data_IF_001889029336
#
_entry.id   IF_001889029336
#
_cell.length_a   1.000
_cell.length_b   1.000
_cell.length_c   1.000
_cell.angle_alpha   90.00
_cell.angle_beta   90.00
_cell.angle_gamma   90.00
#
_symmetry.space_group_name_H-M   'P 1'
#
loop_
_entity.id
_entity.type
_entity.pdbx_description
1 polymer ?
#
# COMPACT_ATOMS: atom_id res chain seq x y z
N UNK A 1 -30.71 38.49 -43.99
CA UNK A 1 -29.92 38.00 -44.08
C UNK A 1 -28.71 37.89 -42.88
N UNK A 2 -29.23 37.59 -41.57
CA UNK A 2 -28.61 37.81 -40.13
C UNK A 2 -28.45 35.93 -39.43
N UNK A 3 -29.80 35.44 -40.06
CA UNK A 3 -29.35 33.87 -38.63
C UNK A 3 -28.53 32.90 -39.55
N UNK A 4 -27.58 33.02 -40.59
CA UNK A 4 -27.07 32.08 -40.97
C UNK A 4 -25.18 32.47 -40.48
N UNK A 5 -25.10 33.45 -39.73
CA UNK A 5 -23.64 33.73 -39.27
C UNK A 5 -23.75 33.29 -37.92
N UNK A 6 -24.68 32.84 -37.09
CA UNK A 6 -24.52 32.27 -35.43
C UNK A 6 -24.14 30.83 -35.85
N UNK A 7 -24.70 30.26 -37.04
CA UNK A 7 -24.03 28.71 -37.05
C UNK A 7 -22.76 27.89 -37.23
N UNK A 8 -21.61 28.75 -37.27
CA UNK A 8 -20.17 28.77 -37.68
C UNK A 8 -19.67 28.96 -36.40
N UNK A 9 -20.20 29.43 -35.23
CA UNK A 9 -19.25 29.98 -34.26
C UNK A 9 -19.33 29.26 -33.00
N UNK A 10 -20.70 28.69 -33.27
CA UNK A 10 -20.84 27.79 -31.75
C UNK A 10 -20.35 26.57 -32.21
N UNK A 11 -19.95 26.09 -33.05
CA UNK A 11 -19.11 24.49 -33.40
C UNK A 11 -17.66 24.46 -32.82
N UNK A 12 -17.16 25.30 -32.81
CA UNK A 12 -16.01 25.34 -32.59
C UNK A 12 -15.56 25.75 -30.72
N UNK A 13 -16.68 26.46 -30.24
CA UNK A 13 -16.94 26.60 -28.78
C UNK A 13 -17.48 25.16 -28.05
N UNK A 14 -18.27 24.81 -28.88
CA UNK A 14 -18.50 23.37 -28.23
C UNK A 14 -17.65 22.47 -28.16
N UNK A 15 -16.77 22.41 -29.33
CA UNK A 15 -15.41 21.49 -29.44
C UNK A 15 -14.19 21.47 -28.63
N UNK A 16 -14.18 22.82 -27.81
CA UNK A 16 -13.47 23.13 -26.95
C UNK A 16 -13.87 22.95 -25.90
N UNK A 17 -15.34 23.55 -25.04
CA UNK A 17 -15.88 22.84 -24.29
C UNK A 17 -15.82 21.42 -23.63
N UNK A 18 -15.85 20.58 -24.93
CA UNK A 18 -15.90 19.32 -24.71
C UNK A 18 -14.47 19.11 -24.62
N UNK A 19 -13.82 19.52 -25.15
CA UNK A 19 -12.44 19.26 -24.81
C UNK A 19 -11.63 19.12 -23.06
N UNK A 20 -12.04 20.73 -22.62
CA UNK A 20 -12.42 21.24 -21.28
C UNK A 20 -12.64 20.11 -20.32
N UNK A 21 -14.12 19.34 -20.75
CA UNK A 21 -14.50 18.95 -19.59
C UNK A 21 -13.65 17.43 -20.01
N UNK A 22 -13.00 17.09 -20.95
CA UNK A 22 -12.10 16.17 -20.87
C UNK A 22 -10.87 15.96 -20.25
N UNK A 23 -10.63 16.99 -20.06
CA UNK A 23 -9.59 16.83 -19.24
C UNK A 23 -9.04 16.99 -17.75
N UNK A 24 -9.72 15.43 -17.32
CA UNK A 24 -9.83 15.12 -15.76
C UNK A 24 -8.32 15.20 -15.24
N UNK A 25 -8.00 16.28 -14.64
CA UNK A 25 -7.18 16.52 -14.00
C UNK A 25 -6.62 15.45 -12.36
N UNK A 26 -6.51 14.02 -12.47
CA UNK A 26 -6.03 13.73 -10.60
C UNK A 26 -5.56 14.46 -9.95
N UNK A 27 -5.84 14.14 -8.72
CA UNK A 27 -4.99 15.10 -7.95
C UNK A 27 -3.98 13.83 -7.48
N UNK A 28 -3.22 14.00 -7.28
CA UNK A 28 -1.72 12.91 -6.92
C UNK A 28 -1.21 13.09 -5.46
N UNK A 29 -1.72 12.03 -4.65
CA UNK A 29 -0.62 11.89 -3.20
C UNK A 29 0.31 10.83 -3.14
N UNK A 30 1.22 11.25 -1.90
CA UNK A 30 1.64 10.16 -0.97
C UNK A 30 1.43 10.02 0.24
N UNK A 31 1.09 8.77 0.28
CA UNK A 31 0.23 8.49 2.01
C UNK A 31 1.89 7.50 2.92
N UNK A 32 1.94 7.54 4.04
CA UNK A 32 2.85 6.88 4.61
C UNK A 32 2.66 6.77 5.83
N UNK A 33 3.09 5.92 6.55
CA UNK A 33 3.40 5.66 8.23
C UNK A 33 4.78 5.23 8.80
N UNK A 34 4.97 5.75 9.85
CA UNK A 34 6.24 5.02 9.99
C UNK A 34 5.85 4.64 11.62
N UNK A 35 6.12 3.40 12.70
CA UNK A 35 5.54 3.62 13.95
C UNK A 35 6.22 1.89 14.12
N UNK A 36 7.02 2.43 15.45
CA UNK A 36 7.48 1.65 16.71
C UNK A 36 6.42 -0.17 16.66
N UNK A 37 7.45 -1.43 16.19
CA UNK A 37 6.50 -2.39 16.64
C UNK A 37 7.82 -3.66 17.05
N UNK A 38 7.27 -4.89 17.25
CA UNK A 38 8.74 -5.70 17.21
C UNK A 38 8.33 -6.65 16.16
N UNK A 39 9.53 -7.01 15.36
CA UNK A 39 9.80 -8.16 14.53
C UNK A 39 9.36 -9.31 15.05
N UNK A 40 9.66 -10.49 14.26
CA UNK A 40 9.14 -11.69 14.43
C UNK A 40 10.15 -12.28 15.33
N UNK A 41 11.29 -12.03 15.38
CA UNK A 41 12.39 -12.76 16.57
C UNK A 41 12.01 -11.71 18.15
N UNK A 42 11.29 -10.76 17.88
CA UNK A 42 10.87 -10.07 19.20
C UNK A 42 11.66 -8.74 19.37
N UNK A 43 12.47 -8.26 18.28
CA UNK A 43 13.44 -6.92 18.49
C UNK A 43 12.48 -5.89 18.12
N UNK A 44 12.70 -4.58 19.19
CA UNK A 44 12.14 -3.73 18.51
C UNK A 44 12.69 -2.85 17.54
N UNK A 45 11.86 -2.68 16.33
CA UNK A 45 11.87 -2.26 14.92
C UNK A 45 11.48 -0.91 14.88
N UNK A 46 11.41 -0.19 14.02
CA UNK A 46 10.29 0.55 13.08
C UNK A 46 9.85 -0.09 11.68
N UNK A 47 8.33 0.13 11.31
CA UNK A 47 7.85 -0.23 10.28
C UNK A 47 7.14 1.00 9.52
N UNK A 48 7.14 0.90 8.19
CA UNK A 48 7.08 1.64 7.49
C UNK A 48 5.97 1.62 6.40
N UNK A 49 5.21 1.81 6.23
CA UNK A 49 4.03 1.97 5.11
C UNK A 49 4.55 2.47 4.27
N UNK A 50 3.76 2.71 3.15
CA UNK A 50 3.69 3.29 2.05
C UNK A 50 3.34 3.34 0.47
N UNK A 51 2.17 3.94 -0.44
CA UNK A 51 1.73 3.84 -1.47
C UNK A 51 1.14 4.83 -1.75
N UNK A 52 1.14 5.14 -2.83
CA UNK A 52 0.50 6.43 -3.92
C UNK A 52 -0.85 6.52 -4.35
N UNK A 53 -1.65 7.49 -4.34
CA UNK A 53 -3.18 7.64 -4.42
C UNK A 53 -3.22 8.56 -6.52
N UNK A 54 -4.32 8.46 -6.90
CA UNK A 54 -4.68 9.20 -7.98
C UNK A 54 -5.85 9.74 -7.13
N UNK A 55 -6.16 10.81 -6.99
CA UNK A 55 -8.23 11.25 -7.11
C UNK A 55 -8.52 11.80 -7.67
N UNK A 56 -9.89 11.48 -8.69
CA UNK A 56 -10.47 11.85 -9.86
C UNK A 56 -11.54 12.51 -9.29
N UNK A 57 -11.65 13.46 -9.72
CA UNK A 57 -12.75 14.53 -9.71
C UNK A 57 -14.34 13.14 -9.84
N UNK A 58 -15.22 13.77 -8.87
CA UNK A 58 -16.34 12.78 -8.34
C UNK A 58 -17.44 12.54 -9.99
N UNK A 59 -17.34 13.67 -10.96
CA UNK A 59 -17.79 13.64 -12.44
C UNK A 59 -17.20 13.07 -13.48
N UNK A 60 -16.10 12.69 -13.15
CA UNK A 60 -15.22 11.59 -13.83
C UNK A 60 -15.73 10.13 -13.90
N UNK A 61 -15.45 9.85 -15.56
CA UNK A 61 -15.74 8.20 -15.21
C UNK A 61 -14.94 7.16 -14.32
N UNK A 62 -13.83 7.70 -14.09
CA UNK A 62 -12.67 6.89 -13.91
C UNK A 62 -13.12 7.12 -11.99
N UNK A 63 -12.71 5.60 -11.37
CA UNK A 63 -12.66 6.26 -9.97
C UNK A 63 -11.45 6.05 -9.81
N UNK A 64 -11.24 6.31 -7.73
CA UNK A 64 -9.65 6.81 -7.58
C UNK A 64 -9.36 5.55 -7.44
N UNK A 65 -7.71 5.82 -7.85
CA UNK A 65 -6.86 4.83 -8.36
C UNK A 65 -5.39 4.63 -6.74
N UNK A 66 -4.96 3.73 -6.42
CA UNK A 66 -3.65 3.41 -5.38
C UNK A 66 -2.82 2.63 -5.95
N UNK A 67 -1.68 2.71 -5.79
CA UNK A 67 -0.60 1.69 -6.49
C UNK A 67 -0.78 0.50 -4.40
N UNK A 68 -0.03 -0.51 -5.09
CA UNK A 68 -0.32 -1.74 -3.57
C UNK A 68 0.22 -1.14 -2.52
N UNK A 69 0.07 -1.40 -1.45
CA UNK A 69 0.94 -0.93 0.14
C UNK A 69 1.81 -1.82 0.02
N UNK A 70 3.27 -0.60 0.50
CA UNK A 70 4.55 -1.51 0.64
C UNK A 70 4.62 -1.27 2.15
N UNK A 71 4.70 -2.28 2.77
CA UNK A 71 5.12 -2.90 4.41
C UNK A 71 6.70 -3.22 4.23
N UNK A 72 8.08 -2.29 5.03
CA UNK A 72 8.64 -2.46 5.10
C UNK A 72 8.73 -2.69 6.74
N UNK A 73 10.16 -3.57 7.25
CA UNK A 73 10.23 -3.46 8.74
C UNK A 73 11.87 -3.13 8.28
N UNK A 74 12.53 -2.24 9.50
CA UNK A 74 13.74 -1.89 9.87
C UNK A 74 14.95 -3.09 9.85
N UNK A 75 16.24 -2.80 9.35
CA UNK A 75 17.13 -3.86 9.32
C UNK A 75 16.47 -5.28 8.38
N UNK A 76 15.04 -5.00 7.39
CA UNK A 76 14.67 -6.43 6.70
C UNK A 76 14.85 -6.20 5.20
N UNK A 77 14.95 -7.32 5.02
CA UNK A 77 14.88 -6.92 2.74
C UNK A 77 13.25 -7.73 2.65
N UNK A 78 12.23 -8.22 3.42
CA UNK A 78 11.44 -8.93 3.10
C UNK A 78 10.38 -7.04 3.03
N UNK A 79 10.35 -6.85 1.78
CA UNK A 79 9.19 -5.96 1.46
C UNK A 79 7.32 -6.64 0.85
N UNK A 80 6.88 -6.62 1.82
CA UNK A 80 5.45 -6.77 1.66
C UNK A 80 4.59 -5.97 0.43
N UNK A 81 3.70 -6.55 -0.01
CA UNK A 81 2.76 -5.27 -0.95
C UNK A 81 1.49 -6.15 -0.89
N UNK A 82 0.43 -5.11 -0.25
CA UNK A 82 -1.06 -5.05 0.10
C UNK A 82 -1.31 -5.15 -1.20
N UNK A 83 -2.75 -5.20 -1.59
CA UNK A 83 -3.33 -4.91 -2.99
C UNK A 83 -5.06 -5.56 -2.66
N UNK A 84 -5.38 -4.85 -3.63
CA UNK A 84 -6.74 -4.71 -3.49
C UNK A 84 -7.76 -4.82 -4.66
N UNK A 85 -6.89 -5.51 -5.96
CA UNK A 85 -7.36 -5.67 -7.25
C UNK A 85 -7.59 -7.41 -7.18
N UNK A 86 -8.22 -7.55 -8.10
CA UNK A 86 -8.81 -8.61 -8.00
C UNK A 86 -8.08 -9.55 -8.99
N UNK A 87 -7.49 -9.21 -9.73
CA UNK A 87 -6.12 -10.13 -10.19
C UNK A 87 -5.28 -10.76 -9.72
N UNK A 88 -4.70 -9.81 -8.22
CA UNK A 88 -4.51 -10.75 -7.25
C UNK A 88 -5.17 -11.73 -5.95
N UNK A 89 -5.94 -12.20 -6.55
CA UNK A 89 -7.04 -12.87 -5.70
C UNK A 89 -7.02 -14.44 -5.52
N UNK A 90 -5.55 -15.08 -5.09
CA UNK A 90 -5.46 -16.55 -4.59
C UNK A 90 -5.93 -16.54 -3.16
N UNK A 91 -5.82 -15.48 -2.64
CA UNK A 91 -5.50 -15.34 -0.73
C UNK A 91 -7.40 -14.73 -0.42
N UNK A 92 -8.02 -14.47 -0.73
CA UNK A 92 -9.34 -13.66 -0.60
C UNK A 92 -9.81 -12.48 -0.89
N UNK A 93 -10.57 -11.64 -0.04
CA UNK A 93 -11.07 -10.16 -0.22
C UNK A 93 -10.18 -9.44 0.38
N UNK A 94 -10.53 -8.39 -0.01
CA UNK A 94 -10.04 -6.53 0.83
C UNK A 94 -8.17 -6.80 0.52
N UNK A 95 -8.27 -5.62 0.91
CA UNK A 95 -6.83 -5.26 1.28
C UNK A 95 -6.15 -5.94 1.71
N UNK A 96 -4.88 -6.94 0.81
CA UNK A 96 -4.27 -8.22 1.43
C UNK A 96 -3.20 -8.17 0.75
N UNK A 97 -1.83 -8.86 1.58
CA UNK A 97 -1.04 -9.97 0.67
C UNK A 97 -0.96 -11.45 1.10
N UNK A 98 -0.63 -12.32 0.51
CA UNK A 98 -0.63 -13.85 0.30
C UNK A 98 0.86 -13.96 1.00
N UNK A 99 0.35 -15.20 1.53
CA UNK A 99 2.02 -16.06 2.09
C UNK A 99 3.03 -16.42 0.64
N UNK A 100 4.43 -16.66 0.96
CA UNK A 100 4.92 -17.75 0.28
C UNK A 100 4.95 -19.13 0.65
N UNK A 101 5.12 -20.01 -0.30
CA UNK A 101 5.50 -21.26 0.19
C UNK A 101 7.25 -21.30 0.40
N UNK A 102 7.65 -22.02 1.63
CA UNK A 102 8.62 -22.20 1.97
C UNK A 102 9.30 -20.91 2.01
N UNK A 103 9.00 -19.47 2.45
CA UNK A 103 9.00 -18.27 3.22
C UNK A 103 8.49 -17.88 4.10
N UNK A 104 7.22 -18.13 4.44
CA UNK A 104 6.00 -17.87 5.09
C UNK A 104 5.53 -19.22 6.13
N UNK A 105 5.58 -19.17 7.15
CA UNK A 105 4.50 -20.05 8.00
C UNK A 105 3.28 -19.25 8.51
N UNK A 106 2.38 -19.97 8.60
CA UNK A 106 0.96 -19.46 9.68
C UNK A 106 1.53 -19.24 10.76
N UNK A 107 1.25 -18.06 11.10
CA UNK A 107 1.74 -17.75 12.63
C UNK A 107 1.10 -18.99 13.99
N UNK A 108 0.13 -18.97 13.91
CA UNK A 108 -1.11 -19.69 14.92
C UNK A 108 -0.65 -21.23 14.61
N UNK A 109 -0.33 -21.99 13.54
CA UNK A 109 -0.49 -22.91 13.59
C UNK A 109 1.35 -24.29 13.09
N UNK A 110 2.51 -23.07 12.90
CA UNK A 110 3.44 -23.25 12.30
C UNK A 110 3.55 -24.12 10.91
N UNK A 111 2.57 -24.09 10.55
CA UNK A 111 2.39 -24.84 8.55
C UNK A 111 3.07 -23.45 7.51
N UNK A 112 3.40 -24.59 6.49
CA UNK A 112 3.80 -23.75 5.66
C UNK A 112 2.14 -22.97 5.02
N UNK A 113 2.69 -21.30 4.79
CA UNK A 113 2.01 -20.38 3.84
C UNK A 113 1.89 -20.53 2.55
N UNK A 114 0.70 -20.33 2.02
CA UNK A 114 1.04 -20.49 0.45
C UNK A 114 0.15 -19.35 -0.43
N UNK A 115 -0.06 -19.29 -1.38
CA UNK A 115 -0.42 -17.96 -2.27
C UNK A 115 -2.11 -18.08 -1.77
N UNK A 116 -2.51 -19.06 -1.16
CA UNK A 116 -3.90 -18.79 -0.69
C UNK A 116 -3.79 -18.68 1.01
N UNK A 117 -3.13 -18.44 1.12
CA UNK A 117 -2.67 -18.24 2.40
C UNK A 117 -2.87 -16.46 2.78
N UNK A 118 -3.93 -16.28 3.74
CA UNK A 118 -3.77 -14.63 3.78
C UNK A 118 -2.67 -13.95 5.17
N UNK A 119 -1.31 -13.37 4.53
CA UNK A 119 -0.30 -13.15 5.79
C UNK A 119 -0.64 -12.01 6.15
N UNK A 120 -1.74 -11.20 5.67
CA UNK A 120 -1.47 -9.54 6.16
C UNK A 120 -2.55 -9.34 5.23
N UNK A 121 -3.32 -8.41 6.17
CA UNK A 121 -4.36 -7.56 5.74
C UNK A 121 -4.50 -6.25 6.30
N UNK A 122 -5.54 -5.15 5.26
CA UNK A 122 -5.91 -3.90 5.98
C UNK A 122 -7.20 -4.31 6.39
N UNK A 123 -8.11 -3.62 7.34
CA UNK A 123 -9.16 -3.58 7.81
C UNK A 123 -9.48 -4.40 7.60
N UNK A 124 -9.51 -5.35 8.20
CA UNK A 124 -9.53 -6.87 8.36
C UNK A 124 -11.11 -7.17 8.56
N UNK A 125 -11.19 -6.17 9.33
CA UNK A 125 -13.17 -6.09 9.03
C UNK A 125 -14.15 -6.04 8.36
N UNK A 126 -13.25 -5.17 7.05
CA UNK A 126 -14.27 -4.51 6.16
C UNK A 126 -13.61 -5.44 4.57
N UNK A 127 -14.56 -6.28 4.07
CA UNK A 127 -14.03 -6.98 3.09
C UNK A 127 -14.10 -6.23 1.75
N UNK A 128 -14.47 -5.34 1.32
CA UNK A 128 -14.63 -4.12 0.53
C UNK A 128 -13.84 -2.97 0.68
N UNK A 129 -13.02 -2.92 1.14
CA UNK A 129 -12.09 -1.88 1.72
C UNK A 129 -11.28 -2.02 0.33
N UNK A 130 -11.04 -0.63 -0.02
CA UNK A 130 -10.16 0.01 -1.22
C UNK A 130 -8.82 0.81 -1.06
N UNK A 131 -7.71 0.28 -1.29
CA UNK A 131 -6.47 1.11 -0.84
C UNK A 131 -6.35 2.65 -0.98
N UNK A 132 -7.04 2.85 -2.06
CA UNK A 132 -7.91 4.06 -2.62
C UNK A 132 -8.74 5.14 -1.78
N UNK A 133 -9.48 4.51 -0.74
CA UNK A 133 -10.55 4.60 0.21
C UNK A 133 -9.85 4.98 1.45
N UNK A 134 -8.68 4.69 1.90
CA UNK A 134 -7.46 4.73 3.23
C UNK A 134 -7.40 6.11 3.41
N UNK A 135 -7.96 6.80 4.70
CA UNK A 135 -8.06 8.45 5.25
C UNK A 135 -7.46 7.82 6.48
N UNK A 136 -6.43 8.69 6.59
CA UNK A 136 -6.09 9.16 8.24
C UNK A 136 -5.24 7.93 9.14
N UNK A 137 -6.03 6.82 9.08
CA UNK A 137 -5.96 5.45 10.06
C UNK A 137 -6.22 4.18 9.44
N UNK A 138 -5.49 3.21 9.58
CA UNK A 138 -5.74 1.95 9.09
C UNK A 138 -6.06 1.01 10.44
N UNK A 139 -6.38 -0.47 9.94
CA UNK A 139 -5.84 -1.61 10.93
C UNK A 139 -4.76 -2.31 10.50
N UNK A 140 -3.94 -3.23 10.76
CA UNK A 140 -2.97 -3.76 10.37
C UNK A 140 -3.22 -5.50 10.56
N UNK A 141 -3.40 -6.52 10.23
CA UNK A 141 -3.65 -7.55 10.59
C UNK A 141 -2.30 -8.26 10.37
N UNK A 142 -1.72 -9.12 10.97
CA UNK A 142 -0.23 -9.90 10.45
C UNK A 142 -0.53 -11.31 10.88
N UNK A 143 -0.68 -12.15 10.15
CA UNK A 143 -1.12 -13.51 10.19
C UNK A 143 -0.35 -14.99 10.12
N UNK A 144 1.15 -14.53 9.57
CA UNK A 144 2.18 -14.96 9.12
C UNK A 144 3.53 -14.62 10.03
N UNK A 145 4.17 -15.23 9.84
CA UNK A 145 5.62 -15.79 10.54
C UNK A 145 6.83 -15.90 9.47
N UNK A 146 7.76 -15.44 8.89
CA UNK A 146 9.02 -15.85 8.18
C UNK A 146 9.54 -17.42 8.65
N UNK A 147 9.44 -18.36 7.72
CA UNK A 147 10.09 -19.70 7.79
C UNK A 147 11.65 -19.80 8.23
N UNK A 148 12.01 -18.79 7.41
CA UNK A 148 13.90 -18.42 7.82
C UNK A 148 14.02 -17.05 8.14
N UNK A 149 14.83 -16.59 9.08
CA UNK A 149 14.98 -15.45 9.54
C UNK A 149 15.81 -14.56 8.60
N UNK A 150 16.78 -15.87 8.14
CA UNK A 150 18.04 -14.95 7.18
C UNK A 150 18.26 -15.90 6.19
N UNK A 151 19.00 -15.23 4.72
CA UNK A 151 18.72 -16.54 3.84
C UNK A 151 19.97 -16.18 3.30
N UNK A 152 21.15 -16.81 3.40
CA UNK A 152 22.90 -16.54 2.56
C UNK A 152 23.46 -16.78 4.25
N UNK A 153 24.83 -16.48 4.03
CA UNK A 153 26.07 -16.87 4.74
C UNK A 153 26.98 -15.73 5.08
N UNK A 154 26.96 -15.13 6.67
CA UNK A 154 28.16 -14.17 6.81
C UNK A 154 27.52 -13.20 6.42
N UNK A 155 28.49 -11.44 6.36
CA UNK A 155 28.28 -10.67 6.11
C UNK A 155 26.95 -10.28 5.16
N UNK A 156 27.17 -11.15 4.23
CA UNK A 156 26.31 -11.18 2.77
C UNK A 156 24.47 -11.69 2.78
N UNK A 157 24.34 -12.03 4.18
CA UNK A 157 23.01 -12.57 4.90
C UNK A 157 21.79 -12.01 4.54
N UNK A 158 21.01 -12.03 3.53
CA UNK A 158 19.97 -11.21 3.61
C UNK A 158 18.75 -11.52 5.12
N UNK A 159 18.36 -9.89 6.14
CA UNK A 159 17.59 -10.46 6.62
C UNK A 159 15.97 -10.68 6.05
N UNK A 160 15.78 -11.43 6.76
CA UNK A 160 14.31 -11.72 6.07
C UNK A 160 13.25 -11.35 7.78
N UNK A 161 13.40 -11.28 8.72
CA UNK A 161 12.74 -11.12 9.72
C UNK A 161 11.73 -9.85 9.43
N UNK A 162 10.69 -9.80 9.82
CA UNK A 162 9.26 -8.51 9.73
C UNK A 162 8.41 -8.36 11.19
N UNK A 163 7.45 -7.42 10.56
CA UNK A 163 6.67 -7.46 11.41
C UNK A 163 6.14 -8.56 12.46
N UNK A 164 5.78 -8.48 13.59
CA UNK A 164 6.13 -9.79 14.46
C UNK A 164 3.81 -9.88 14.02
N UNK A 165 3.89 -11.36 13.48
CA UNK A 165 2.21 -11.77 13.96
C UNK A 165 1.33 -11.47 14.90
N UNK A 166 -0.09 -10.86 14.90
CA UNK A 166 -0.49 -10.41 16.10
C UNK A 166 -1.89 -10.76 15.59
N UNK A 167 -2.18 -11.58 17.38
CA UNK A 167 -3.91 -11.93 16.90
C UNK A 167 -4.83 -10.53 17.09
N UNK A 168 -4.39 -9.34 17.39
CA UNK A 168 -5.05 -7.90 17.41
C UNK A 168 -4.44 -7.40 16.67
N UNK A 169 -5.11 -6.26 15.62
CA UNK A 169 -5.01 -5.53 14.37
C UNK A 169 -3.95 -4.11 15.01
N UNK A 170 -2.87 -4.24 13.94
CA UNK A 170 -2.08 -2.76 14.72
C UNK A 170 -2.90 -1.61 14.56
N UNK A 171 -3.31 -0.56 14.86
CA UNK A 171 -3.42 0.83 14.44
C UNK A 171 -2.10 1.15 14.72
N UNK A 172 -2.65 2.27 12.94
CA UNK A 172 -1.76 3.01 12.22
C UNK A 172 -2.28 3.94 11.87
N UNK A 173 -1.67 5.46 12.35
CA UNK A 173 -1.72 6.46 11.90
C UNK A 173 -1.07 6.98 9.99
N UNK A 174 -1.94 7.58 9.13
CA UNK A 174 -1.18 7.96 8.01
C UNK A 174 -1.33 9.36 8.12
N UNK A 175 -0.18 9.58 7.41
CA UNK A 175 0.28 11.01 7.07
C UNK A 175 -0.04 10.91 4.95
N UNK A 176 -1.03 11.68 4.92
CA UNK A 176 -0.84 12.04 3.38
C UNK A 176 -0.48 13.60 2.81
N UNK A 177 0.53 13.33 2.07
CA UNK A 177 0.77 14.58 1.49
C UNK A 177 0.36 14.62 0.24
N UNK A 178 0.62 16.03 -0.70
CA UNK A 178 0.44 16.37 -2.20
C UNK A 178 1.56 15.70 -2.55
N UNK A 179 1.63 14.73 -3.98
CA UNK A 179 2.87 14.46 -4.38
C UNK A 179 3.89 15.60 -4.99
N UNK A 180 5.30 15.51 -4.23
CA UNK A 180 6.33 16.27 -4.98
C UNK A 180 6.37 17.81 -4.06
N UNK A 181 5.76 17.66 -3.22
CA UNK A 181 5.87 18.28 -1.94
C UNK A 181 6.59 18.01 -0.69
N UNK A 182 7.62 19.34 -0.54
CA UNK A 182 8.75 18.81 0.93
C UNK A 182 7.50 17.87 1.75
N UNK A 183 6.66 17.85 1.95
CA UNK A 183 5.74 17.57 3.57
C UNK A 183 5.46 15.70 2.77
N UNK A 184 5.89 15.20 1.53
CA UNK A 184 5.89 14.11 1.24
C UNK A 184 6.77 13.27 1.13
N UNK A 185 7.94 13.97 1.93
CA UNK A 185 9.46 13.12 2.11
C UNK A 185 8.95 12.02 3.13
N UNK A 186 9.08 10.65 2.38
CA UNK A 186 9.17 9.38 3.17
C UNK A 186 10.04 9.15 4.11
N UNK A 187 9.85 9.13 5.80
CA UNK A 187 10.95 8.99 6.50
C UNK A 187 12.06 7.63 6.22
N UNK A 188 12.96 8.21 6.17
CA UNK A 188 14.32 6.97 6.24
C UNK A 188 14.11 6.24 7.22
N UNK A 189 14.43 5.07 7.39
CA UNK A 189 14.92 4.16 8.51
C UNK A 189 16.55 4.75 9.26
N UNK A 190 16.54 4.32 10.62
CA UNK A 190 17.97 4.73 11.25
C UNK A 190 18.56 3.55 10.55
N UNK A 191 19.65 3.53 9.73
CA UNK A 191 20.22 2.45 9.27
C UNK A 191 21.17 1.80 10.12
N UNK A 192 21.90 2.61 11.32
CA UNK A 192 23.14 2.64 12.34
C UNK A 192 22.56 1.35 13.26
N UNK A 193 21.37 1.41 13.56
CA UNK A 193 20.72 0.03 14.28
C UNK A 193 20.74 -1.04 13.55
N UNK A 194 20.75 -1.10 12.35
CA UNK A 194 21.05 -2.65 11.76
C UNK A 194 22.77 -3.63 11.49
N UNK A 195 23.37 -2.18 11.58
CA UNK A 195 24.64 -2.49 11.58
C UNK A 195 25.35 -2.56 12.95
N UNK A 196 24.73 -3.09 14.01
CA UNK A 196 25.03 -3.02 15.32
C UNK A 196 25.06 -4.61 15.36
N UNK A 197 24.49 -5.69 15.14
CA UNK A 197 24.51 -7.20 15.10
C UNK A 197 25.82 -7.86 14.47
#
# INVERSE_FOLDING_TARGET
>A
MIFSVFSRAYKPIIASLVLVSVSGCASYYSHFAMFPAENSSGEPRHVRLSWQSAEYPGWWFAGDKATPVKLETQCSDRVWRLRDDEEASACGEGIRACGEAGRDLVAQTGQPASGSTRCMSINPADPDARIAEIEGKLELLVSCTPAVLAEGEGDDALNLDYLRASSVPYTVYIRKAPRGSMRSRLPEFDESVCDAE
#
